data_IF_847272960828
#
_entry.id   IF_847272960828
#
_cell.length_a   1.000
_cell.length_b   1.000
_cell.length_c   1.000
_cell.angle_alpha   90.00
_cell.angle_beta   90.00
_cell.angle_gamma   90.00
#
_symmetry.space_group_name_H-M   'P 1'
#
loop_
_entity.id
_entity.type
_entity.pdbx_description
1 polymer ?
#
# COMPACT_ATOMS: atom_id res chain seq x y z
N UNK A 1 15.48 15.67 6.88
CA UNK A 1 14.69 15.00 5.84
C UNK A 1 13.28 14.79 6.86
N UNK A 2 12.40 15.22 6.49
CA UNK A 2 11.21 15.03 7.54
C UNK A 2 10.21 13.66 7.09
N UNK A 3 9.89 13.08 8.48
CA UNK A 3 9.09 11.81 8.70
C UNK A 3 7.85 12.22 8.88
N UNK A 4 7.64 13.17 8.46
CA UNK A 4 6.31 14.18 8.05
C UNK A 4 4.98 13.28 7.19
N UNK A 5 5.93 12.53 5.77
CA UNK A 5 5.52 12.47 4.71
C UNK A 5 4.88 10.59 5.08
N UNK A 6 5.39 10.08 6.04
CA UNK A 6 4.97 8.69 6.45
C UNK A 6 3.43 8.71 7.08
N UNK A 7 2.49 9.01 6.87
CA UNK A 7 1.47 8.98 7.45
C UNK A 7 1.03 7.84 7.78
N UNK A 8 0.70 7.15 9.32
CA UNK A 8 0.34 5.47 9.47
C UNK A 8 -1.20 6.10 9.29
N UNK A 9 -1.70 4.61 9.63
CA UNK A 9 -2.82 4.27 9.86
C UNK A 9 -3.73 5.24 10.56
N UNK A 10 -3.06 5.47 11.39
CA UNK A 10 -3.90 6.73 12.56
C UNK A 10 -4.15 7.90 12.48
N UNK A 11 -2.93 8.61 11.82
CA UNK A 11 -2.89 9.68 10.98
C UNK A 11 -3.93 10.13 9.92
N UNK A 12 -3.74 8.83 9.11
CA UNK A 12 -4.62 8.54 7.81
C UNK A 12 -6.45 8.98 8.45
N UNK A 13 -6.42 7.92 9.89
CA UNK A 13 -7.85 8.31 10.14
C UNK A 13 -8.30 9.65 10.56
N UNK A 14 -7.33 10.26 11.60
CA UNK A 14 -7.24 11.65 11.93
C UNK A 14 -7.85 12.70 10.51
N UNK A 15 -6.94 12.19 9.32
CA UNK A 15 -7.28 13.49 8.35
C UNK A 15 -8.52 13.20 8.20
N UNK A 16 -8.74 11.55 7.87
CA UNK A 16 -10.43 11.80 7.82
C UNK A 16 -11.31 11.82 8.04
N UNK A 17 -11.19 11.99 9.78
CA UNK A 17 -12.24 12.72 10.69
C UNK A 17 -12.73 14.25 10.97
N UNK A 18 -11.33 14.72 10.59
CA UNK A 18 -11.14 16.30 10.00
C UNK A 18 -11.66 16.50 8.72
N UNK A 19 -11.99 16.10 7.94
CA UNK A 19 -12.37 16.44 6.23
C UNK A 19 -13.88 16.11 6.48
N UNK A 20 -14.52 14.76 6.98
CA UNK A 20 -15.80 14.80 7.18
C UNK A 20 -16.10 16.36 7.85
N UNK A 21 -15.78 16.83 8.99
CA UNK A 21 -16.59 17.85 9.61
C UNK A 21 -16.30 18.91 8.49
N UNK A 22 -14.98 19.13 8.00
CA UNK A 22 -14.91 20.12 7.25
C UNK A 22 -16.19 20.33 5.51
N UNK A 23 -17.18 19.12 5.63
CA UNK A 23 -18.06 19.25 4.79
C UNK A 23 -17.98 18.50 3.60
N UNK A 24 -19.08 18.01 2.97
CA UNK A 24 -19.03 16.76 1.73
C UNK A 24 -17.67 16.75 0.43
N UNK A 25 -17.84 18.54 0.19
CA UNK A 25 -16.93 17.97 -0.90
C UNK A 25 -15.36 18.01 -0.48
N UNK A 26 -14.62 18.43 0.70
CA UNK A 26 -13.63 18.10 1.42
C UNK A 26 -13.20 16.92 1.31
N UNK A 27 -14.68 16.27 1.77
CA UNK A 27 -14.53 14.71 2.53
C UNK A 27 -14.29 14.17 1.07
N UNK A 28 -15.33 14.06 -0.02
CA UNK A 28 -15.02 13.22 -1.20
C UNK A 28 -13.67 13.74 -1.81
N UNK A 29 -12.84 14.77 -1.66
CA UNK A 29 -11.80 15.53 -2.67
C UNK A 29 -10.72 14.01 -1.83
N UNK A 30 -11.13 14.35 -0.33
CA UNK A 30 -9.91 13.89 0.36
C UNK A 30 -10.03 11.85 -0.01
N UNK A 31 -11.65 11.48 0.17
CA UNK A 31 -11.40 10.40 -0.52
C UNK A 31 -11.06 9.54 -1.65
N UNK A 32 -11.11 11.23 -2.28
CA UNK A 32 -10.65 10.90 -4.18
C UNK A 32 -8.94 10.40 -4.05
N UNK A 33 -8.49 11.33 -3.29
CA UNK A 33 -6.89 11.73 -3.43
C UNK A 33 -6.38 9.88 -2.37
N UNK A 34 -6.79 10.06 -1.30
CA UNK A 34 -6.77 8.50 -0.91
C UNK A 34 -6.71 7.44 -1.80
N UNK A 35 -8.21 7.43 -2.30
CA UNK A 35 -8.00 6.41 -3.05
C UNK A 35 -7.31 6.20 -4.09
N UNK A 36 -6.88 7.26 -5.51
CA UNK A 36 -5.61 7.38 -6.11
C UNK A 36 -4.31 6.78 -5.21
N UNK A 37 -3.84 7.00 -4.33
CA UNK A 37 -2.99 6.90 -3.77
C UNK A 37 -2.78 5.10 -3.01
N UNK A 38 -3.86 4.82 -2.34
CA UNK A 38 -3.83 3.49 -2.18
C UNK A 38 -3.97 2.40 -3.86
N UNK A 39 -4.57 2.69 -4.87
CA UNK A 39 -4.41 2.46 -5.99
C UNK A 39 -2.85 2.54 -6.24
N UNK A 40 -2.05 3.40 -6.50
CA UNK A 40 -0.84 3.47 -6.52
C UNK A 40 0.05 2.41 -6.02
N UNK A 41 -0.21 2.37 -5.36
CA UNK A 41 0.73 1.81 -3.87
C UNK A 41 0.02 0.14 -4.62
N UNK A 42 -0.92 -0.04 -4.28
CA UNK A 42 -1.46 -1.27 -4.95
C UNK A 42 -0.98 -1.57 -6.38
N UNK A 43 -0.51 -0.94 -7.15
CA UNK A 43 0.40 -1.20 -8.23
C UNK A 43 1.55 -1.18 -8.52
N UNK A 44 2.16 -1.37 -7.43
CA UNK A 44 3.73 -1.85 -7.47
C UNK A 44 3.95 -2.97 -7.01
N UNK A 45 5.36 -3.46 -7.49
CA UNK A 45 5.62 -4.50 -7.87
C UNK A 45 6.08 -5.18 -6.92
N UNK A 46 5.20 -5.36 -6.01
CA UNK A 46 5.05 -6.47 -4.77
C UNK A 46 4.40 -7.60 -4.65
N UNK A 47 4.81 -8.84 -4.56
CA UNK A 47 4.15 -10.10 -5.08
C UNK A 47 2.97 -10.18 -4.28
N UNK A 48 2.35 -9.55 -2.87
CA UNK A 48 1.22 -9.67 -2.14
C UNK A 48 0.26 -8.27 -2.62
N UNK A 49 0.58 -7.47 -3.44
CA UNK A 49 -0.25 -6.73 -4.39
C UNK A 49 -0.92 -6.35 -5.40
N UNK A 50 -1.87 -6.35 -5.78
CA UNK A 50 -2.16 -6.30 -7.67
C UNK A 50 -1.32 -6.03 -8.39
N UNK A 51 -0.17 -5.62 -8.84
CA UNK A 51 0.83 -4.74 -9.20
C UNK A 51 1.90 -5.99 -9.33
N UNK A 52 1.79 -6.91 -8.21
CA UNK A 52 3.09 -7.96 -8.02
C UNK A 52 2.29 -9.46 -9.04
N UNK A 53 0.67 -9.44 -9.24
CA UNK A 53 0.49 -10.20 -10.25
C UNK A 53 0.21 -9.72 -11.40
N UNK A 54 0.41 -8.60 -11.83
CA UNK A 54 0.76 -7.98 -13.39
C UNK A 54 1.80 -7.94 -13.82
N UNK A 55 3.44 -7.72 -12.76
CA UNK A 55 4.84 -8.43 -13.18
C UNK A 55 4.39 -9.94 -13.52
N UNK A 56 3.76 -10.66 -12.65
CA UNK A 56 3.78 -12.05 -13.14
C UNK A 56 3.23 -12.79 -14.34
N UNK A 57 2.10 -11.90 -14.33
CA UNK A 57 1.18 -12.12 -15.60
C UNK A 57 1.76 -11.76 -17.00
N UNK A 58 2.51 -10.81 -16.91
CA UNK A 58 3.30 -9.74 -18.08
C UNK A 58 4.52 -10.92 -18.37
N UNK A 59 5.34 -11.31 -16.86
CA UNK A 59 6.45 -12.21 -17.30
C UNK A 59 6.42 -13.56 -18.09
N UNK A 60 4.90 -14.19 -17.54
CA UNK A 60 4.50 -14.95 -18.08
C UNK A 60 4.12 -15.09 -19.64
N UNK A 61 3.49 -13.78 -19.93
CA UNK A 61 3.25 -13.62 -21.41
C UNK A 61 4.30 -13.09 -22.53
N UNK A 62 5.62 -12.46 -22.24
CA UNK A 62 6.80 -12.60 -22.22
C UNK A 62 7.84 -13.60 -22.40
N UNK A 63 7.91 -14.54 -21.71
CA UNK A 63 8.60 -15.71 -21.72
C UNK A 63 7.64 -16.97 -22.01
N UNK A 64 6.35 -16.69 -22.23
CA UNK A 64 5.72 -17.89 -22.83
C UNK A 64 5.41 -19.33 -22.08
N UNK A 65 5.58 -18.97 -21.14
CA UNK A 65 5.95 -20.00 -19.91
C UNK A 65 5.60 -19.34 -18.27
N UNK A 66 4.31 -20.43 -17.94
CA UNK A 66 3.99 -20.19 -16.35
C UNK A 66 5.15 -19.36 -15.58
N UNK A 67 5.52 -18.69 -14.63
CA UNK A 67 6.22 -18.42 -13.08
C UNK A 67 6.08 -19.86 -12.41
N UNK A 68 7.33 -20.44 -11.98
CA UNK A 68 7.80 -21.42 -11.11
C UNK A 68 6.56 -21.38 -9.76
N UNK A 69 6.39 -22.11 -9.41
CA UNK A 69 5.46 -22.05 -8.33
C UNK A 69 6.24 -21.61 -6.77
N UNK A 70 7.17 -22.47 -6.75
CA UNK A 70 8.24 -21.95 -5.87
C UNK A 70 8.72 -20.55 -6.11
N UNK A 71 8.94 -19.59 -7.08
CA UNK A 71 9.38 -18.71 -7.04
C UNK A 71 8.01 -17.49 -6.56
N UNK A 72 6.37 -18.32 -7.57
CA UNK A 72 5.53 -16.96 -6.76
C UNK A 72 5.30 -17.25 -5.10
N UNK A 73 5.76 -18.59 -4.12
CA UNK A 73 5.20 -18.42 -3.11
C UNK A 73 6.41 -18.41 -2.48
N UNK A 74 7.65 -17.76 -2.97
CA UNK A 74 8.89 -17.08 -2.32
C UNK A 74 8.67 -16.24 -2.27
N UNK A 75 8.44 -15.43 -2.79
CA UNK A 75 7.96 -13.64 -3.76
C UNK A 75 6.85 -13.68 -2.73
N UNK A 76 5.94 -14.35 -2.44
CA UNK A 76 4.81 -13.99 -1.27
C UNK A 76 5.09 -14.24 -0.19
N UNK A 77 6.16 -15.55 0.79
CA UNK A 77 6.75 -14.71 1.22
C UNK A 77 7.37 -13.53 1.93
N UNK A 78 8.36 -13.15 1.19
CA UNK A 78 8.81 -11.90 1.46
C UNK A 78 8.44 -10.95 1.29
N UNK A 79 7.49 -10.95 -0.03
CA UNK A 79 6.52 -8.92 -0.15
C UNK A 79 5.42 -9.55 1.53
N UNK A 80 4.69 -10.79 1.73
CA UNK A 80 3.95 -10.06 3.24
C UNK A 80 4.80 -10.00 4.60
N UNK A 81 6.28 -10.06 4.47
CA UNK A 81 6.88 -10.35 5.45
C UNK A 81 7.93 -8.97 5.08
N UNK A 82 7.85 -8.13 4.31
CA UNK A 82 7.76 -6.57 4.33
C UNK A 82 6.76 -6.04 4.45
N UNK A 83 5.34 -6.04 4.01
CA UNK A 83 4.59 -5.14 4.52
C UNK A 83 4.21 -5.77 5.69
N UNK A 84 4.16 -6.46 6.50
CA UNK A 84 3.98 -7.17 7.46
C UNK A 84 5.45 -5.73 8.21
N UNK A 85 6.23 -5.85 8.08
CA UNK A 85 7.29 -4.66 8.92
C UNK A 85 7.21 -2.95 8.53
N UNK A 86 6.44 -3.16 7.47
CA UNK A 86 6.08 -1.43 7.21
C UNK A 86 5.10 -1.33 8.19
N UNK A 87 3.79 -2.51 8.39
CA UNK A 87 2.71 -2.21 9.14
C UNK A 87 3.31 -2.25 10.36
N UNK A 88 4.03 -2.44 11.39
CA UNK A 88 4.65 -2.54 12.27
C UNK A 88 5.20 -1.91 12.81
N UNK A 89 6.48 -1.40 11.80
CA UNK A 89 6.51 0.40 12.02
C UNK A 89 6.03 1.21 11.49
N UNK A 90 5.01 1.74 11.21
CA UNK A 90 4.04 2.39 10.68
C UNK A 90 3.21 3.03 12.07
N UNK A 91 2.90 1.87 12.50
CA UNK A 91 1.81 1.75 13.57
C UNK A 91 2.56 2.22 15.06
N UNK A 92 4.10 1.73 14.77
CA UNK A 92 5.28 2.07 15.87
C UNK A 92 5.43 3.13 15.93
N UNK A 93 5.32 4.01 14.50
CA UNK A 93 5.85 5.60 14.45
C UNK A 93 4.56 6.46 14.68
N UNK A 94 3.53 5.81 14.38
CA UNK A 94 2.12 6.91 15.05
C UNK A 94 2.23 6.98 16.46
N UNK A 95 2.36 5.45 16.77
CA UNK A 95 2.39 5.71 18.62
C UNK A 95 3.24 6.47 19.37
N UNK A 96 5.01 6.80 18.19
CA UNK A 96 5.74 7.31 19.12
C UNK A 96 5.50 8.49 18.90
N UNK A 97 4.79 9.07 17.50
CA UNK A 97 4.69 10.59 17.50
C UNK A 97 3.31 10.80 18.46
N UNK A 98 2.10 10.47 18.61
CA UNK A 98 1.52 10.72 19.80
C UNK A 98 1.63 11.19 21.20
#
# INVERSE_FOLDING_TARGET
ISTKNLSGPIAIAQVAASTAESGFTTWLSFLALLSISLGAINLLPIPVLDGGHIVFHSLEGLMGRPVPEQIQMMSYQVGLLAVFTLMVFAIYNDVARL
#
